data_IF_253883477900
#
_entry.id   IF_253883477900
#
_cell.length_a   1.000
_cell.length_b   1.000
_cell.length_c   1.000
_cell.angle_alpha   90.00
_cell.angle_beta   90.00
_cell.angle_gamma   90.00
#
_symmetry.space_group_name_H-M   'P 1'
#
loop_
_entity.id
_entity.type
_entity.pdbx_description
1 polymer ?
#
# COMPACT_ATOMS: atom_id res chain seq x y z
N UNK A 1 -12.37 -16.25 0.73
CA UNK A 1 -11.72 -15.07 1.32
C UNK A 1 -12.63 -13.85 0.16
N UNK A 2 -13.25 -13.43 1.16
CA UNK A 2 -14.52 -12.17 0.28
C UNK A 2 -12.97 -11.18 -0.21
N UNK A 3 -12.93 -11.00 -1.12
CA UNK A 3 -11.46 -9.79 -1.92
C UNK A 3 -12.66 -8.18 -1.32
N UNK A 4 -14.05 -8.60 -1.36
CA UNK A 4 -15.12 -7.61 -1.03
C UNK A 4 -14.60 -7.42 0.72
N UNK A 5 -14.85 -8.54 1.34
CA UNK A 5 -13.89 -7.96 2.97
C UNK A 5 -13.17 -7.05 2.67
N UNK A 6 -11.68 -6.99 2.20
CA UNK A 6 -10.56 -6.69 1.94
C UNK A 6 -10.39 -4.97 1.68
N UNK A 7 -11.63 -5.04 0.50
CA UNK A 7 -12.19 -3.99 -0.06
C UNK A 7 -12.98 -2.93 0.95
N UNK A 8 -13.71 -3.42 1.54
CA UNK A 8 -14.51 -2.85 2.31
C UNK A 8 -13.68 -2.60 3.72
N UNK A 9 -13.07 -3.17 3.88
CA UNK A 9 -12.07 -2.66 5.02
C UNK A 9 -10.97 -1.86 4.65
N UNK A 10 -10.45 -1.80 3.39
CA UNK A 10 -10.03 -0.55 2.60
C UNK A 10 -10.48 0.79 2.60
N UNK A 11 -11.99 0.70 2.57
CA UNK A 11 -12.52 1.96 2.56
C UNK A 11 -13.19 2.15 3.99
N UNK A 12 -13.28 0.99 5.16
CA UNK A 12 -13.41 1.37 6.34
C UNK A 12 -12.27 1.71 7.44
N UNK A 13 -11.37 1.67 7.00
CA UNK A 13 -9.61 1.67 6.94
C UNK A 13 -9.26 3.19 7.34
N UNK A 14 -10.39 3.76 6.04
CA UNK A 14 -10.59 5.23 6.45
C UNK A 14 -10.80 5.98 7.65
N UNK A 15 -11.41 5.08 8.42
CA UNK A 15 -12.20 5.38 10.12
C UNK A 15 -11.06 5.07 10.85
N UNK A 16 -10.35 4.04 10.47
CA UNK A 16 -9.27 3.69 11.73
C UNK A 16 -7.63 3.94 11.44
N UNK A 17 -7.64 4.73 11.69
CA UNK A 17 -6.21 5.47 11.89
C UNK A 17 -6.02 4.58 13.73
N UNK A 18 -6.80 4.22 14.10
CA UNK A 18 -6.95 4.45 15.73
C UNK A 18 -6.64 2.70 16.58
N UNK A 19 -5.96 1.76 15.62
CA UNK A 19 -5.04 0.52 15.74
C UNK A 19 -3.84 0.47 16.09
N UNK A 20 -3.42 1.75 15.79
CA UNK A 20 -1.94 2.19 15.19
C UNK A 20 -0.70 1.91 16.29
N UNK A 21 -1.28 1.86 17.97
CA UNK A 21 -0.39 2.20 18.68
C UNK A 21 -0.28 1.35 19.93
N UNK A 22 -0.12 0.00 19.64
CA UNK A 22 -0.34 -1.04 20.80
C UNK A 22 0.08 -2.08 20.45
N UNK A 23 1.49 -2.55 19.66
CA UNK A 23 1.96 -3.65 18.93
C UNK A 23 3.64 -2.45 18.43
N UNK A 24 4.56 -2.57 19.50
CA UNK A 24 5.57 -3.54 19.27
C UNK A 24 6.60 -2.94 20.17
N UNK A 25 6.90 -3.97 21.52
CA UNK A 25 7.76 -3.88 22.70
C UNK A 25 8.05 -5.31 22.90
N UNK A 26 7.91 -6.20 22.06
CA UNK A 26 8.41 -7.49 22.72
C UNK A 26 9.98 -7.71 21.71
N UNK A 27 11.23 -8.04 22.77
CA UNK A 27 12.01 -8.39 21.81
C UNK A 27 11.63 -9.71 21.09
N UNK A 28 12.04 -9.92 19.66
CA UNK A 28 11.24 -11.16 18.98
C UNK A 28 13.08 -11.04 17.84
N UNK A 29 13.67 -12.04 18.25
CA UNK A 29 15.56 -12.47 17.92
C UNK A 29 14.98 -12.65 16.35
N UNK A 30 13.77 -13.37 15.76
CA UNK A 30 13.56 -13.67 14.55
C UNK A 30 13.57 -12.53 13.40
N UNK A 31 13.20 -10.99 14.13
CA UNK A 31 12.49 -9.88 13.56
C UNK A 31 14.00 -9.60 13.07
N UNK A 32 14.19 -8.64 12.09
CA UNK A 32 15.04 -7.42 11.75
C UNK A 32 14.82 -6.74 12.37
N UNK A 33 16.17 -6.48 12.97
CA UNK A 33 16.12 -5.18 13.68
C UNK A 33 15.83 -3.80 13.09
N UNK A 34 15.12 -2.97 13.20
CA UNK A 34 14.46 -1.42 12.54
C UNK A 34 13.48 -1.05 13.15
N UNK A 35 13.66 0.69 13.00
CA UNK A 35 12.86 1.65 14.17
C UNK A 35 11.40 1.82 13.47
N UNK A 36 11.74 1.01 11.93
CA UNK A 36 10.37 1.31 10.95
C UNK A 36 9.25 0.67 11.84
N UNK A 37 7.99 1.04 11.97
CA UNK A 37 6.95 0.87 12.56
C UNK A 37 6.42 0.03 11.62
N UNK A 38 5.86 0.45 10.16
CA UNK A 38 5.50 0.01 8.87
C UNK A 38 6.07 -1.46 8.88
N UNK A 39 7.33 -1.72 8.95
CA UNK A 39 8.46 -3.03 8.47
C UNK A 39 8.03 -3.51 9.55
N UNK A 40 8.00 -3.35 11.02
CA UNK A 40 7.91 -4.01 12.40
C UNK A 40 6.55 -4.69 12.13
N UNK A 41 5.04 -4.05 11.61
CA UNK A 41 4.31 -4.56 11.35
C UNK A 41 4.02 -5.85 10.61
N UNK A 42 5.02 -5.57 9.30
CA UNK A 42 4.79 -6.30 8.21
C UNK A 42 5.47 -7.77 9.25
N UNK A 43 6.49 -7.69 9.36
CA UNK A 43 7.21 -8.77 10.30
C UNK A 43 6.47 -9.61 11.59
N UNK A 44 5.09 -8.90 11.87
CA UNK A 44 4.78 -9.54 12.89
C UNK A 44 3.80 -10.20 12.31
N UNK A 45 2.79 -9.61 11.34
CA UNK A 45 2.15 -10.45 10.25
C UNK A 45 2.02 -11.59 9.73
N UNK A 46 3.95 -11.54 9.19
CA UNK A 46 4.14 -12.67 8.61
C UNK A 46 4.11 -13.83 10.07
N UNK A 47 4.99 -13.71 11.29
CA UNK A 47 5.07 -14.49 12.60
C UNK A 47 3.71 -14.67 12.65
N UNK A 48 2.52 -13.82 12.53
CA UNK A 48 1.25 -15.22 13.29
C UNK A 48 0.29 -15.86 12.23
N UNK A 49 0.72 -15.23 10.78
CA UNK A 49 -0.06 -16.21 9.88
C UNK A 49 0.28 -17.86 9.66
N UNK A 50 -0.80 -18.69 10.16
CA UNK A 50 -0.43 -19.91 9.75
C UNK A 50 -0.09 -20.33 8.54
N UNK A 51 -0.21 -21.81 8.09
CA UNK A 51 0.65 -22.45 7.13
C UNK A 51 -0.47 -22.30 5.98
N UNK A 52 -0.69 -21.75 4.82
CA UNK A 52 -1.31 -21.94 3.93
C UNK A 52 -2.15 -20.26 4.18
N UNK A 53 -2.14 -19.77 4.96
CA UNK A 53 -2.71 -18.35 5.72
C UNK A 53 -2.77 -17.30 4.36
N UNK A 54 -3.76 -16.70 4.02
CA UNK A 54 -3.76 -15.73 2.72
C UNK A 54 -4.15 -14.50 4.07
N UNK A 55 -3.45 -13.04 3.40
CA UNK A 55 -3.57 -12.11 3.86
C UNK A 55 -3.43 -11.27 2.96
N UNK A 56 -4.43 -9.87 2.91
CA UNK A 56 -4.22 -8.65 2.35
C UNK A 56 -3.81 -7.46 3.61
N UNK A 57 -2.70 -6.73 2.87
CA UNK A 57 -2.52 -5.98 4.16
C UNK A 57 -2.00 -4.55 3.42
N UNK A 58 -2.61 -3.28 3.93
CA UNK A 58 -2.47 -2.02 3.18
C UNK A 58 -0.80 -1.38 3.70
N UNK A 59 -0.20 -1.22 2.74
CA UNK A 59 1.25 -0.51 3.33
C UNK A 59 1.80 0.33 2.61
N UNK A 60 2.58 1.76 2.62
CA UNK A 60 2.96 2.68 2.66
C UNK A 60 4.08 2.26 1.28
N UNK A 61 4.50 2.88 -0.16
CA UNK A 61 5.64 2.17 -0.67
C UNK A 61 6.66 2.49 -0.26
N UNK A 62 7.39 3.24 0.75
CA UNK A 62 8.55 2.43 1.74
C UNK A 62 8.66 1.00 1.81
N UNK A 63 7.87 0.54 2.43
CA UNK A 63 7.95 -1.24 2.00
C UNK A 63 8.33 -2.16 1.01
N UNK A 64 8.10 -1.46 0.00
CA UNK A 64 8.40 -2.16 -0.97
C UNK A 64 10.07 -1.21 -1.76
N UNK A 65 10.18 0.19 -1.15
CA UNK A 65 11.57 0.89 -2.13
C UNK A 65 12.68 0.60 -1.22
N UNK A 66 12.33 0.85 -0.10
CA UNK A 66 13.61 1.09 0.80
C UNK A 66 14.93 0.01 1.25
N UNK A 67 15.82 0.34 1.61
CA UNK A 67 17.10 -0.73 1.51
C UNK A 67 17.01 -0.98 3.15
N UNK A 68 18.18 -1.49 3.07
CA UNK A 68 18.77 -2.23 4.44
C UNK A 68 17.81 -2.89 5.38
N UNK A 69 17.02 -2.71 6.23
CA UNK A 69 16.43 -3.71 7.27
C UNK A 69 14.93 -3.74 6.68
N UNK A 70 14.70 -3.25 5.57
CA UNK A 70 13.60 -3.15 4.75
C UNK A 70 13.27 -3.99 3.69
N UNK A 71 14.54 -4.00 2.71
CA UNK A 71 14.77 -5.09 2.05
C UNK A 71 15.23 -6.34 2.53
N UNK A 72 15.82 -6.66 3.96
CA UNK A 72 15.95 -8.03 4.14
C UNK A 72 14.87 -8.39 4.84
N UNK A 73 14.00 -7.95 4.95
CA UNK A 73 12.56 -8.18 5.20
C UNK A 73 11.56 -8.23 3.86
N UNK A 74 11.67 -7.86 2.98
CA UNK A 74 11.49 -8.29 1.40
C UNK A 74 12.32 -9.25 1.10
N UNK A 75 13.08 -9.47 1.33
CA UNK A 75 13.73 -11.32 0.77
C UNK A 75 13.15 -12.11 1.88
N UNK A 76 12.83 -11.88 2.74
CA UNK A 76 12.18 -12.73 3.69
C UNK A 76 10.72 -13.06 2.91
N UNK A 77 10.00 -11.99 3.21
CA UNK A 77 8.75 -12.29 2.39
C UNK A 77 9.02 -12.76 0.90
N UNK A 78 9.40 -12.56 0.05
CA UNK A 78 9.30 -13.38 -1.15
C UNK A 78 10.21 -14.75 -0.97
N UNK A 79 10.77 -15.35 -0.12
CA UNK A 79 11.58 -16.60 0.22
C UNK A 79 10.38 -17.46 0.75
N UNK A 80 9.70 -16.94 1.55
CA UNK A 80 8.56 -17.60 2.95
C UNK A 80 7.33 -17.28 2.63
N UNK A 81 6.75 -16.81 1.42
CA UNK A 81 5.39 -16.53 1.62
C UNK A 81 5.56 -15.68 -0.36
N UNK A 82 4.24 -16.55 -0.87
CA UNK A 82 3.87 -16.08 -2.24
C UNK A 82 3.28 -14.70 -2.00
N UNK A 83 3.99 -13.61 -2.07
CA UNK A 83 2.94 -12.36 -2.93
C UNK A 83 2.73 -12.51 -4.13
N UNK A 84 1.34 -12.76 -4.86
CA UNK A 84 1.84 -12.83 -5.90
C UNK A 84 0.59 -11.38 -6.34
N UNK A 85 0.35 -10.66 -5.59
CA UNK A 85 -0.47 -9.42 -6.08
C UNK A 85 -0.11 -8.27 -5.03
N UNK A 86 -0.11 -7.35 -6.14
CA UNK A 86 0.12 -5.72 -5.57
C UNK A 86 -0.71 -4.62 -6.44
N UNK A 87 -1.89 -4.18 -5.21
CA UNK A 87 -2.56 -3.18 -5.61
C UNK A 87 -2.24 -1.35 -5.20
N UNK A 88 -1.71 -0.96 -6.15
CA UNK A 88 -1.32 0.35 -5.84
C UNK A 88 -2.49 1.28 -6.26
N UNK A 89 -2.56 1.90 -4.55
CA UNK A 89 -3.77 2.91 -4.71
C UNK A 89 -3.54 4.47 -5.07
N UNK A 90 -4.29 5.26 -5.46
CA UNK A 90 -4.45 6.42 -5.89
C UNK A 90 -4.15 7.31 -4.46
N UNK A 91 -3.45 8.35 -5.06
CA UNK A 91 -3.23 9.44 -3.91
C UNK A 91 -4.48 9.95 -3.25
N UNK A 92 -4.61 10.92 -2.27
CA UNK A 92 -5.69 11.32 -1.92
C UNK A 92 -6.91 10.74 -1.14
N UNK A 93 -6.40 9.40 -0.71
CA UNK A 93 -7.56 8.93 0.12
C UNK A 93 -7.65 8.53 1.29
N UNK A 94 -6.11 9.08 1.64
CA UNK A 94 -6.14 8.67 3.81
C UNK A 94 -5.68 10.09 4.05
N UNK A 95 -6.07 10.49 4.93
CA UNK A 95 -5.94 11.88 5.67
C UNK A 95 -4.62 12.48 5.92
N UNK A 96 -3.42 11.62 5.63
CA UNK A 96 -2.21 11.43 5.26
C UNK A 96 -1.97 12.40 4.29
N UNK A 97 -1.90 12.98 3.57
CA UNK A 97 -1.78 13.93 2.53
C UNK A 97 -0.24 13.62 2.08
N UNK A 98 -0.33 13.03 0.24
CA UNK A 98 1.55 12.79 0.23
C UNK A 98 1.77 11.26 0.26
N UNK A 99 1.25 10.69 1.25
CA UNK A 99 1.18 9.06 1.23
C UNK A 99 1.08 7.81 0.40
N UNK A 100 1.69 7.67 -0.23
CA UNK A 100 1.34 6.26 -1.52
C UNK A 100 1.48 5.37 -0.73
N UNK A 101 0.62 4.80 -0.92
CA UNK A 101 0.21 3.24 -0.26
C UNK A 101 0.03 2.18 -1.25
N UNK A 102 -0.06 0.90 -0.92
CA UNK A 102 -0.49 -0.32 -1.73
C UNK A 102 -0.99 -1.52 -0.46
N UNK A 103 -1.46 -2.22 -1.37
CA UNK A 103 -2.07 -3.30 -1.09
C UNK A 103 -1.28 -4.59 -1.08
N UNK A 104 -0.79 -5.42 -0.32
CA UNK A 104 -0.03 -6.67 -0.42
C UNK A 104 -0.65 -7.99 -0.37
N UNK A 105 -0.76 -8.42 -1.68
CA UNK A 105 -1.70 -10.15 -1.02
C UNK A 105 -0.57 -11.42 -1.31
N UNK A 106 -0.88 -11.56 0.05
CA UNK A 106 0.18 -12.87 0.40
C UNK A 106 -0.32 -14.36 0.81
N UNK A 107 0.68 -15.31 0.73
CA UNK A 107 0.02 -16.76 1.28
C UNK A 107 1.57 -17.24 1.52
N UNK A 108 1.51 -17.76 2.87
CA UNK A 108 2.77 -18.35 4.07
C UNK A 108 2.79 -19.59 3.27
N UNK A 109 4.15 -19.98 3.13
CA UNK A 109 4.20 -21.38 2.58
C UNK A 109 4.76 -21.73 1.68
N UNK A 110 4.85 -21.18 0.19
CA UNK A 110 5.33 -21.09 -0.80
C UNK A 110 6.05 -19.63 -1.11
N UNK A 111 7.29 -19.96 -1.76
CA UNK A 111 8.23 -18.64 -2.41
C UNK A 111 7.25 -18.13 -3.58
N UNK A 112 7.52 -16.67 -3.30
CA UNK A 112 6.94 -15.86 -4.93
C UNK A 112 7.87 -16.32 -6.08
N UNK A 113 7.03 -16.69 -7.15
CA UNK A 113 7.59 -16.58 -8.42
C UNK A 113 6.94 -15.19 -8.95
N UNK A 114 5.89 -15.21 -9.23
CA UNK A 114 5.13 -14.38 -10.00
C UNK A 114 4.64 -12.84 -9.34
N UNK A 115 4.28 -11.52 -9.81
CA UNK A 115 3.52 -11.14 -8.93
C UNK A 115 2.47 -10.03 -9.90
N UNK A 116 1.12 -10.14 -10.04
CA UNK A 116 0.65 -9.53 -10.20
C UNK A 116 0.51 -8.31 -9.62
N UNK A 117 0.74 -6.70 -10.76
CA UNK A 117 0.63 -5.42 -10.48
C UNK A 117 -0.37 -4.93 -10.74
N UNK A 118 -1.51 -4.33 -10.02
CA UNK A 118 -2.65 -3.30 -10.55
C UNK A 118 -2.14 -1.84 -10.01
N UNK A 119 -2.07 -1.07 -11.15
CA UNK A 119 -1.79 0.45 -11.43
C UNK A 119 -3.16 1.02 -11.15
N UNK A 120 -3.63 0.89 -9.90
CA UNK A 120 -4.69 2.20 -9.62
C UNK A 120 -4.39 3.37 -8.97
N UNK A 121 -3.07 3.72 -9.32
CA UNK A 121 -2.72 5.30 -9.35
C UNK A 121 -2.57 6.20 -10.25
N UNK A 122 -1.71 6.20 -11.18
CA UNK A 122 -1.33 7.07 -12.65
C UNK A 122 -2.39 7.20 -12.76
N UNK A 123 -2.63 8.80 -13.20
CA UNK A 123 -3.75 9.31 -13.68
C UNK A 123 -4.91 8.89 -12.86
N UNK A 124 -5.28 9.13 -11.95
CA UNK A 124 -6.04 8.94 -11.04
C UNK A 124 -6.15 9.88 -9.82
N UNK A 125 -6.94 10.47 -9.73
CA UNK A 125 -7.21 11.56 -8.56
C UNK A 125 -8.71 10.78 -8.08
N UNK A 126 -8.49 11.16 -6.64
CA UNK A 126 -9.33 11.13 -5.90
C UNK A 126 -9.04 12.10 -4.30
N UNK A 127 -10.24 12.63 -3.83
CA UNK A 127 -10.49 13.80 -2.48
C UNK A 127 -11.21 13.48 -1.72
N UNK A 128 -11.11 13.37 -0.10
CA UNK A 128 -11.74 12.78 0.52
C UNK A 128 -13.38 13.41 0.90
N UNK A 129 -13.31 14.93 0.46
CA UNK A 129 -14.40 15.08 0.57
C UNK A 129 -15.10 15.42 -0.93
N UNK A 130 -14.83 16.01 -2.56
CA UNK A 130 -15.37 16.08 -3.32
C UNK A 130 -15.18 14.87 -4.21
N UNK A 131 -14.17 14.12 -4.10
CA UNK A 131 -14.28 13.03 -5.21
C UNK A 131 -13.81 11.64 -4.48
N UNK A 132 -14.56 10.55 -3.66
CA UNK A 132 -13.93 9.46 -2.65
C UNK A 132 -14.22 8.51 -3.47
N UNK A 133 -13.24 7.56 -3.54
CA UNK A 133 -12.74 6.11 -3.68
C UNK A 133 -13.90 5.51 -3.26
N UNK A 134 -14.83 4.83 -4.25
CA UNK A 134 -16.21 3.91 -3.49
C UNK A 134 -15.17 2.45 -4.15
N UNK A 135 -16.33 1.51 -3.72
CA UNK A 135 -15.83 0.22 -4.62
C UNK A 135 -16.12 -0.24 -5.79
N UNK A 136 -16.91 0.64 -5.80
CA UNK A 136 -17.22 0.63 -7.84
C UNK A 136 -15.79 0.81 -8.69
N UNK A 137 -15.37 1.63 -8.00
CA UNK A 137 -13.97 2.23 -8.78
C UNK A 137 -12.85 0.95 -8.60
N UNK A 138 -13.37 -0.05 -8.20
CA UNK A 138 -12.16 -1.20 -7.46
C UNK A 138 -12.90 -2.36 -8.07
N UNK A 139 -13.70 -2.55 -9.13
CA UNK A 139 -14.14 -3.09 -9.75
C UNK A 139 -13.33 -4.15 -10.89
N UNK A 140 -13.14 -3.15 -12.08
CA UNK A 140 -12.13 -4.09 -12.83
C UNK A 140 -10.94 -4.81 -12.47
N UNK A 141 -10.39 -4.17 -10.90
CA UNK A 141 -9.47 -4.59 -10.40
C UNK A 141 -10.01 -6.23 -9.94
N UNK A 142 -10.89 -6.28 -9.18
CA UNK A 142 -11.64 -7.28 -8.65
C UNK A 142 -11.81 -8.44 -10.03
N UNK A 143 -12.05 -7.62 -10.93
CA UNK A 143 -12.63 -8.78 -12.28
C UNK A 143 -11.01 -9.10 -13.05
N UNK A 144 -10.22 -8.40 -12.85
CA UNK A 144 -9.06 -9.00 -13.18
C UNK A 144 -8.16 -9.68 -11.78
N UNK A 145 -8.47 -9.82 -10.84
CA UNK A 145 -7.72 -10.30 -10.01
C UNK A 145 -8.34 -11.66 -9.89
N UNK A 146 -9.62 -12.04 -10.39
CA UNK A 146 -10.14 -13.37 -10.62
C UNK A 146 -10.14 -14.36 -9.55
N UNK A 147 -11.00 -13.94 -8.06
CA UNK A 147 -10.96 -15.08 -7.13
C UNK A 147 -11.51 -16.04 -7.38
N UNK A 148 -10.69 -17.22 -6.94
CA UNK A 148 -10.45 -18.40 -7.24
C UNK A 148 -10.91 -19.02 -8.75
N UNK A 149 -10.11 -18.50 -9.42
CA UNK A 149 -10.07 -18.49 -11.22
C UNK A 149 -8.41 -18.05 -11.02
N UNK A 150 -7.24 -18.33 -10.35
CA UNK A 150 -5.91 -17.17 -10.85
C UNK A 150 -5.16 -17.69 -11.70
N UNK A 151 -5.28 -18.91 -12.04
CA UNK A 151 -4.95 -18.98 -13.34
C UNK A 151 -5.63 -18.65 -15.00
N UNK A 152 -7.02 -18.10 -14.54
CA UNK A 152 -7.36 -17.16 -15.60
C UNK A 152 -7.27 -16.04 -15.90
N UNK A 153 -6.01 -15.28 -15.12
CA UNK A 153 -5.97 -13.96 -15.07
C UNK A 153 -5.29 -13.62 -16.46
N UNK A 154 -5.83 -12.74 -17.05
CA UNK A 154 -5.60 -12.40 -18.03
C UNK A 154 -5.14 -10.73 -18.17
N UNK A 155 -4.14 -10.63 -18.64
CA UNK A 155 -3.17 -8.97 -18.54
C UNK A 155 -3.68 -8.16 -19.43
N UNK A 156 -4.16 -6.89 -19.24
CA UNK A 156 -4.42 -5.69 -19.44
C UNK A 156 -3.58 -4.91 -20.35
N UNK A 157 -2.12 -5.01 -19.98
CA UNK A 157 -1.50 -4.58 -19.86
C UNK A 157 -0.86 -5.89 -21.80
N UNK A 158 -0.58 -4.86 -22.75
CA UNK A 158 0.27 -5.68 -23.76
C UNK A 158 1.16 -4.80 -24.26
N UNK A 159 1.85 -4.67 -25.67
CA UNK A 159 2.80 -3.94 -26.35
C UNK A 159 1.77 -3.38 -27.26
N UNK A 160 0.70 -3.68 -27.74
CA UNK A 160 -0.50 -2.82 -28.08
C UNK A 160 -1.37 -2.46 -27.15
N UNK A 161 -1.13 -2.38 -25.98
CA UNK A 161 -1.49 -1.46 -24.89
C UNK A 161 -1.02 -1.38 -23.72
N UNK A 162 -0.04 -0.56 -23.86
CA UNK A 162 1.25 -0.68 -22.92
C UNK A 162 0.12 0.51 -21.59
N UNK A 163 -0.44 0.95 -21.79
CA UNK A 163 -1.47 1.96 -20.52
C UNK A 163 -2.37 0.96 -19.90
N UNK A 164 -2.41 -0.69 -20.59
CA UNK A 164 -3.13 -1.76 -19.03
C UNK A 164 -2.01 -1.58 -18.34
N UNK A 165 -3.41 -1.54 -16.97
CA UNK A 165 -3.45 -1.14 -15.74
C UNK A 165 -2.96 -2.67 -14.67
N UNK A 166 -3.08 -3.85 -15.77
CA UNK A 166 -3.01 -5.02 -14.85
C UNK A 166 -1.82 -5.99 -15.91
N UNK A 167 -0.49 -5.84 -14.97
CA UNK A 167 0.87 -6.81 -15.60
C UNK A 167 1.08 -7.90 -14.78
N UNK A 168 1.78 -8.58 -15.12
CA UNK A 168 1.83 -10.12 -14.56
C UNK A 168 3.94 -9.61 -15.02
N UNK A 169 4.66 -9.82 -13.71
CA UNK A 169 5.97 -9.38 -13.88
C UNK A 169 6.53 -11.25 -13.00
N UNK A 170 7.50 -11.74 -14.04
CA UNK A 170 8.22 -12.72 -14.33
C UNK A 170 9.02 -13.09 -12.81
N UNK A 171 9.28 -14.49 -12.69
CA UNK A 171 10.29 -14.81 -11.39
C UNK A 171 11.66 -14.24 -12.23
N UNK A 172 12.02 -13.95 -13.01
CA UNK A 172 13.45 -12.93 -13.59
C UNK A 172 13.30 -11.45 -12.89
N UNK A 173 12.16 -10.84 -13.72
CA UNK A 173 12.47 -9.67 -13.45
C UNK A 173 11.99 -9.39 -11.85
N UNK A 174 10.97 -10.16 -11.10
CA UNK A 174 11.04 -10.09 -9.79
C UNK A 174 12.49 -10.32 -8.75
N UNK A 175 13.14 -10.99 -9.58
CA UNK A 175 14.79 -11.50 -8.94
C UNK A 175 15.57 -10.28 -9.36
N UNK A 176 15.22 -9.46 -10.61
CA UNK A 176 16.65 -8.47 -10.75
C UNK A 176 16.02 -7.39 -10.67
N UNK A 177 15.38 -7.06 -10.18
CA UNK A 177 14.22 -5.65 -9.41
C UNK A 177 15.20 -5.66 -8.52
N UNK A 178 15.45 -4.15 -8.28
CA UNK A 178 15.97 -3.55 -7.11
C UNK A 178 15.31 -3.70 -5.96
N UNK A 179 13.63 -3.05 -6.14
CA UNK A 179 12.20 -3.07 -5.18
C UNK A 179 10.57 -3.38 -5.79
N UNK A 180 10.55 -3.52 -5.22
CA UNK A 180 9.05 -4.11 -5.89
C UNK A 180 7.57 -2.85 -6.49
N UNK A 181 8.35 -1.64 -6.34
CA UNK A 181 7.59 -0.58 -6.92
C UNK A 181 7.61 -0.44 -8.72
N UNK A 182 7.31 -1.57 -8.97
CA UNK A 182 6.61 -1.93 -10.62
C UNK A 182 5.64 -0.32 -11.13
N UNK A 183 7.09 0.25 -12.01
CA UNK A 183 6.16 1.27 -13.32
C UNK A 183 6.48 0.68 -14.45
N UNK A 184 5.53 1.02 -14.92
CA UNK A 184 5.40 0.95 -16.79
C UNK A 184 4.25 2.25 -17.51
N UNK A 185 3.72 2.11 -16.25
CA UNK A 185 2.38 3.15 -17.02
C UNK A 185 3.50 4.64 -17.16
N UNK A 186 3.52 4.91 -18.74
CA UNK A 186 3.93 6.38 -19.08
C UNK A 186 2.75 7.47 -19.48
N UNK A 187 2.20 7.60 -18.40
CA UNK A 187 0.94 9.19 -18.92
C UNK A 187 2.16 10.03 -18.41
N UNK A 188 2.41 11.34 -19.16
CA UNK A 188 2.68 12.20 -19.25
C UNK A 188 2.10 12.62 -17.75
N UNK A 189 2.99 13.33 -16.49
CA UNK A 189 2.12 13.33 -15.15
C UNK A 189 2.17 14.95 -15.62
N UNK A 190 1.02 15.46 -16.46
CA UNK A 190 0.22 16.78 -16.40
C UNK A 190 -0.28 17.17 -15.14
N UNK A 191 0.53 17.25 -13.50
CA UNK A 191 -0.19 17.88 -12.60
C UNK A 191 -1.38 18.83 -13.09
N UNK A 192 -2.62 18.12 -13.60
CA UNK A 192 -4.07 18.85 -13.90
C UNK A 192 -4.56 19.72 -12.54
N UNK A 193 -3.85 19.45 -11.61
CA UNK A 193 -4.35 20.31 -10.31
C UNK A 193 -3.76 22.12 -10.64
N UNK A 194 -4.66 22.80 -11.10
CA UNK A 194 -5.20 24.37 -11.41
C UNK A 194 -4.06 24.88 -9.87
N UNK A 195 -3.63 25.87 -10.47
CA UNK A 195 -2.44 26.31 -8.83
C UNK A 195 -3.57 26.86 -7.63
N UNK A 196 -4.23 26.76 -8.17
CA UNK A 196 -5.69 26.75 -6.63
C UNK A 196 -5.80 25.74 -6.22
N UNK A 197 -5.82 24.51 -6.84
CA UNK A 197 -6.17 23.27 -6.11
C UNK A 197 -4.62 22.98 -5.46
N UNK A 198 -3.39 22.99 -5.85
CA UNK A 198 -2.12 23.29 -5.40
C UNK A 198 -2.28 23.94 -4.18
N UNK A 199 -2.73 25.79 -4.41
CA UNK A 199 -2.61 26.24 -3.09
C UNK A 199 -2.99 25.95 -1.90
N UNK A 200 -4.87 24.99 -2.93
CA UNK A 200 -5.76 24.72 -1.46
C UNK A 200 -5.10 23.42 -0.34
N UNK A 201 -4.56 22.24 -1.49
CA UNK A 201 -3.66 21.36 -0.47
C UNK A 201 -2.65 21.82 0.54
N UNK A 202 -2.13 22.90 -0.29
CA UNK A 202 -0.71 22.90 0.73
C UNK A 202 -1.21 24.52 1.83
N UNK A 203 -2.24 24.78 1.61
CA UNK A 203 -3.27 25.61 2.69
C UNK A 203 -3.84 24.18 3.92
N UNK A 204 -4.56 23.71 3.17
CA UNK A 204 -5.23 22.40 4.34
C UNK A 204 -4.03 21.90 4.80
N UNK A 205 -3.13 21.30 4.33
CA UNK A 205 -1.55 21.21 5.21
C UNK A 205 -1.04 21.76 5.95
N UNK A 206 -1.10 23.08 5.97
CA UNK A 206 -0.33 23.95 7.12
C UNK A 206 -1.23 24.04 7.91
N UNK A 207 -3.00 24.26 7.32
CA UNK A 207 -3.65 24.19 8.55
C UNK A 207 -3.77 23.48 9.73
N UNK A 208 -3.67 22.00 8.89
CA UNK A 208 -3.58 20.57 10.13
C UNK A 208 -2.54 20.91 10.86
N UNK A 209 -1.10 20.84 10.11
CA UNK A 209 -0.17 21.34 11.37
C UNK A 209 -0.08 22.01 12.11
N UNK A 210 -0.54 23.53 11.93
CA UNK A 210 -1.09 24.65 12.82
C UNK A 210 -1.86 23.70 14.06
N UNK A 211 -2.72 23.00 13.65
CA UNK A 211 -3.83 22.71 14.27
C UNK A 211 -3.07 21.60 15.71
N UNK A 212 -2.38 21.00 14.96
CA UNK A 212 -1.79 19.32 15.75
C UNK A 212 -0.57 20.29 16.64
N UNK A 213 0.15 21.56 16.20
CA UNK A 213 0.54 22.17 17.15
C UNK A 213 0.46 22.82 18.23
N UNK A 214 -1.11 23.73 17.92
CA UNK A 214 -2.22 24.28 18.88
C UNK A 214 -2.31 23.03 20.18
N UNK A 215 -3.05 21.62 19.53
CA UNK A 215 -3.25 20.28 20.37
C UNK A 215 -1.67 20.34 21.35
N UNK A 216 -0.51 19.84 20.76
CA UNK A 216 0.29 19.89 21.37
C UNK A 216 0.56 20.53 22.68
N UNK A 217 0.76 21.92 22.11
CA UNK A 217 0.72 22.81 23.09
C UNK A 217 0.06 22.72 24.55
N UNK A 218 -0.79 22.38 23.96
CA UNK A 218 -2.67 22.48 24.67
C UNK A 218 -1.82 20.99 25.96
N UNK A 219 -1.60 20.11 25.69
CA UNK A 219 -1.48 18.74 26.29
C UNK A 219 0.13 19.03 26.88
N UNK A 220 0.72 19.65 26.64
CA UNK A 220 2.28 20.07 27.22
C UNK A 220 1.98 21.14 28.48
N UNK A 221 0.78 22.20 27.95
CA UNK A 221 0.98 23.35 29.12
C UNK A 221 -0.36 22.72 30.33
N UNK A 222 -0.34 21.04 30.50
CA UNK A 222 -0.35 21.10 31.74
C UNK A 222 0.28 20.01 32.85
N UNK A 223 1.88 20.28 31.64
CA UNK A 223 2.99 19.59 33.17
C UNK A 223 3.19 21.15 33.17
N UNK A 224 3.86 21.86 34.23
CA UNK A 224 4.45 22.35 35.26
C UNK A 224 5.62 21.73 35.15
N UNK A 225 6.63 21.89 35.08
CA UNK A 225 8.01 21.77 35.85
C UNK A 225 8.09 22.27 37.02
#
# INVERSE_FOLDING_TARGET
>A
YDLDFIIEDLILMKYLQTFFHRLVAVNRPEFVKTSDNQVNFLQHIMSIIKKDGRVGVVLPDSVLTDMGATEKVREKLLKNFNLHTILRLPTGIFYANGVKTNVLFFEKGKATKEIWVYDYRTGIKHTLAAKPMTRAHLQEFVDCYCVGHEQDRVATYSIDNPNGRWRCFTEEEVSNADNLDFKWIDLEEKDERTVAEILRDMQEESDGIAETVVRLRQLLGGITV
#
